data_IF_055046858004
#
_entry.id   IF_055046858004
#
_cell.length_a   1.000
_cell.length_b   1.000
_cell.length_c   1.000
_cell.angle_alpha   90.00
_cell.angle_beta   90.00
_cell.angle_gamma   90.00
#
_symmetry.space_group_name_H-M   'P 1'
#
loop_
_entity.id
_entity.type
_entity.pdbx_description
1 polymer ?
#
# COMPACT_ATOMS: atom_id res chain seq x y z
N UNK A 1 -14.85 5.73 -5.13
CA UNK A 1 -13.77 5.41 -5.49
C UNK A 1 -12.56 4.90 -4.06
N UNK A 2 -11.87 3.69 -4.29
CA UNK A 2 -10.89 2.86 -3.26
C UNK A 2 -9.84 2.68 -3.79
N UNK A 3 -8.83 2.76 -2.61
CA UNK A 3 -7.78 1.91 -2.76
C UNK A 3 -6.89 1.49 -1.95
N UNK A 4 -6.08 0.64 -2.28
CA UNK A 4 -5.22 -0.65 -1.22
C UNK A 4 -3.83 -0.03 -1.17
N UNK A 5 -3.43 0.17 0.09
CA UNK A 5 -2.24 0.92 0.29
C UNK A 5 -0.88 -0.38 1.13
N UNK A 6 -0.39 -0.70 1.09
CA UNK A 6 0.45 -1.68 2.25
C UNK A 6 1.15 -0.90 3.68
N UNK A 7 0.06 -1.66 4.27
CA UNK A 7 0.13 -0.96 5.75
C UNK A 7 1.15 -2.08 6.93
N UNK A 8 1.82 -2.45 6.48
CA UNK A 8 2.85 -3.33 7.46
C UNK A 8 2.63 -5.12 7.03
N UNK A 9 3.34 -5.54 7.73
CA UNK A 9 3.24 -7.68 7.69
C UNK A 9 2.59 -7.93 8.91
N UNK A 10 2.46 -9.02 8.80
CA UNK A 10 2.11 -10.31 10.01
C UNK A 10 3.78 -10.43 10.59
N UNK A 11 3.44 -11.16 11.89
CA UNK A 11 4.43 -12.23 12.23
C UNK A 11 5.25 -13.10 11.57
N UNK A 12 4.31 -13.88 10.60
CA UNK A 12 5.06 -14.69 9.59
C UNK A 12 5.49 -14.33 8.33
N UNK A 13 5.78 -13.03 8.11
CA UNK A 13 6.18 -12.13 7.56
C UNK A 13 5.38 -11.60 5.89
N UNK A 14 4.09 -11.81 6.13
CA UNK A 14 2.88 -11.74 4.86
C UNK A 14 2.75 -10.54 4.96
N UNK A 15 2.56 -9.39 3.83
CA UNK A 15 1.99 -7.94 3.33
C UNK A 15 0.58 -8.38 4.11
N UNK A 16 0.05 -6.66 4.65
CA UNK A 16 -1.31 -6.64 4.91
C UNK A 16 -1.80 -5.35 4.17
N UNK A 17 -2.83 -5.47 4.16
CA UNK A 17 -3.44 -4.14 3.05
C UNK A 17 -4.33 -3.03 3.95
N UNK A 18 -4.43 -1.75 3.81
CA UNK A 18 -5.26 -1.07 4.32
C UNK A 18 -6.15 -0.69 3.02
N UNK A 19 -7.35 -0.72 3.29
CA UNK A 19 -8.46 -0.22 2.14
C UNK A 19 -8.53 1.60 2.51
N UNK A 20 -8.42 2.52 1.58
CA UNK A 20 -9.17 3.59 2.03
C UNK A 20 -10.15 3.92 0.74
N UNK A 21 -11.28 4.39 1.44
CA UNK A 21 -12.61 4.43 0.62
C UNK A 21 -13.42 6.21 0.68
N UNK A 22 -13.10 6.50 -0.78
CA UNK A 22 -13.70 8.19 -0.84
C UNK A 22 -15.27 8.41 -0.75
N UNK A 23 -15.24 9.70 -0.86
CA UNK A 23 -16.70 9.92 -1.53
C UNK A 23 -17.11 9.47 -3.13
N UNK A 24 -18.21 9.33 -3.56
CA UNK A 24 -18.46 9.02 -5.04
C UNK A 24 -17.67 10.19 -5.46
N UNK A 25 -17.13 9.64 -6.96
CA UNK A 25 -16.16 10.22 -7.94
C UNK A 25 -15.06 11.63 -7.01
N UNK A 26 -14.75 11.21 -5.78
CA UNK A 26 -13.64 11.77 -5.25
C UNK A 26 -12.40 11.03 -5.33
N UNK A 27 -11.54 10.37 -6.28
CA UNK A 27 -10.52 9.80 -6.71
C UNK A 27 -9.42 10.59 -6.22
N UNK A 28 -9.37 11.98 -6.20
CA UNK A 28 -8.47 12.54 -6.16
C UNK A 28 -7.93 12.83 -4.79
N UNK A 29 -8.83 12.82 -4.02
CA UNK A 29 -9.03 12.79 -2.25
C UNK A 29 -8.21 11.31 -1.78
N UNK A 30 -8.93 10.28 -2.64
CA UNK A 30 -7.93 8.96 -2.15
C UNK A 30 -6.72 8.92 -2.88
N UNK A 31 -6.18 9.15 -3.48
CA UNK A 31 -4.66 9.04 -4.04
C UNK A 31 -4.52 9.80 -3.33
N UNK A 32 -4.53 11.09 -2.45
CA UNK A 32 -4.20 11.94 -1.67
C UNK A 32 -3.70 11.20 -0.37
N UNK A 33 -4.62 10.92 0.24
CA UNK A 33 -4.60 10.20 1.29
C UNK A 33 -3.71 8.68 1.42
N UNK A 34 -3.69 7.95 0.40
CA UNK A 34 -2.61 6.92 0.25
C UNK A 34 -1.10 7.50 -0.02
N UNK A 35 -0.92 8.80 -0.88
CA UNK A 35 0.55 9.24 -0.96
C UNK A 35 0.87 9.83 0.30
N UNK A 36 0.01 10.04 1.06
CA UNK A 36 0.19 11.07 2.79
C UNK A 36 1.16 9.65 3.50
N UNK A 37 -0.15 8.42 3.02
CA UNK A 37 -0.02 7.15 3.65
C UNK A 37 1.35 6.66 3.77
N UNK A 38 1.77 6.52 1.91
CA UNK A 38 3.34 6.52 1.47
C UNK A 38 4.55 7.33 2.27
N UNK A 39 4.30 8.67 2.41
CA UNK A 39 4.95 9.28 2.60
C UNK A 39 5.35 9.55 4.29
N UNK A 40 4.78 8.73 5.28
CA UNK A 40 4.37 8.72 6.33
C UNK A 40 4.91 7.33 7.12
N UNK A 41 4.79 6.28 5.70
CA UNK A 41 5.22 4.72 5.60
C UNK A 41 5.97 3.93 4.72
N UNK A 42 6.74 4.19 4.47
CA UNK A 42 7.57 3.99 3.34
C UNK A 42 7.67 2.05 3.43
N UNK A 43 7.06 1.47 2.71
CA UNK A 43 6.99 0.27 2.30
C UNK A 43 7.90 -0.54 0.66
N UNK A 44 8.41 0.61 0.02
CA UNK A 44 8.88 0.12 -1.73
C UNK A 44 9.86 -0.62 -1.49
N UNK A 45 11.46 -0.77 -0.59
CA UNK A 45 12.07 -1.56 -0.46
C UNK A 45 12.12 -3.10 -0.18
N UNK A 46 10.89 -3.40 0.47
CA UNK A 46 10.38 -4.79 0.87
C UNK A 46 9.92 -5.00 -0.24
N UNK A 47 10.53 -6.06 -1.14
CA UNK A 47 9.89 -7.01 -1.98
C UNK A 47 10.12 -8.97 -1.85
N UNK A 48 9.14 -9.07 -2.31
CA UNK A 48 9.03 -10.82 -2.32
C UNK A 48 10.10 -11.46 -2.65
N UNK A 49 10.99 -12.72 -2.08
CA UNK A 49 11.66 -13.02 -2.61
C UNK A 49 12.02 -14.14 -3.77
N UNK A 50 10.67 -13.87 -4.43
CA UNK A 50 10.45 -14.04 -6.27
C UNK A 50 11.12 -13.15 -6.90
N UNK A 51 11.23 -11.52 -6.48
CA UNK A 51 12.19 -11.07 -7.31
C UNK A 51 13.38 -11.16 -7.28
N UNK A 52 14.05 -11.16 -6.43
CA UNK A 52 15.74 -12.13 -6.29
C UNK A 52 15.99 -13.08 -7.21
N UNK A 53 14.88 -13.95 -7.50
CA UNK A 53 15.01 -15.47 -8.48
C UNK A 53 14.93 -14.96 -9.80
N UNK A 54 14.35 -13.59 -10.36
CA UNK A 54 13.95 -13.23 -11.86
C UNK A 54 15.58 -13.29 -12.50
N UNK A 55 15.49 -13.94 -13.29
CA UNK A 55 16.64 -13.71 -14.40
C UNK A 55 16.66 -12.84 -14.99
#
# INVERSE_FOLDING_TARGET
PAATVPCGWTADGLPVGLQIIGRRYDDATVLRASAAFEGGRPWQDRKPPIVENLP
#
